data_IF_004530521330
#
_entry.id   IF_004530521330
#
_cell.length_a   1.000
_cell.length_b   1.000
_cell.length_c   1.000
_cell.angle_alpha   90.00
_cell.angle_beta   90.00
_cell.angle_gamma   90.00
#
_symmetry.space_group_name_H-M   'P 1'
#
loop_
_entity.id
_entity.type
_entity.pdbx_description
1 polymer ?
#
# COMPACT_ATOMS: atom_id res chain seq x y z
N UNK A 1 -7.93 15.54 6.70
CA UNK A 1 -7.31 14.48 7.12
C UNK A 1 -6.45 15.06 7.81
N UNK A 2 -5.87 16.51 8.16
CA UNK A 2 -4.97 17.27 9.04
C UNK A 2 -5.59 18.07 10.21
N UNK A 3 -7.09 18.02 10.53
CA UNK A 3 -8.04 18.58 11.35
C UNK A 3 -7.59 18.13 12.54
N UNK A 4 -7.10 18.28 13.81
CA UNK A 4 -6.99 17.89 14.93
C UNK A 4 -8.26 16.94 15.68
N UNK A 5 -8.43 15.77 16.12
CA UNK A 5 -9.07 14.97 16.60
C UNK A 5 -10.43 13.90 15.65
N UNK A 6 -9.79 14.43 13.89
CA UNK A 6 -10.45 13.96 13.14
C UNK A 6 -9.88 12.61 12.98
N UNK A 7 -11.24 11.28 13.31
CA UNK A 7 -10.87 9.84 13.08
C UNK A 7 -11.29 9.30 11.86
N UNK A 8 -12.46 9.71 11.14
CA UNK A 8 -12.87 9.13 10.07
C UNK A 8 -11.92 8.92 9.22
N UNK A 9 -11.01 9.91 8.76
CA UNK A 9 -9.80 9.95 8.35
C UNK A 9 -8.42 9.62 8.40
N UNK A 10 -8.01 8.92 9.16
CA UNK A 10 -6.68 8.69 9.87
C UNK A 10 -5.58 9.58 8.84
N UNK A 11 -5.06 10.44 9.63
CA UNK A 11 -3.69 10.71 9.11
C UNK A 11 -2.47 9.83 8.98
N UNK A 12 -1.68 9.74 8.18
CA UNK A 12 -0.70 8.46 8.36
C UNK A 12 0.67 9.33 7.86
N UNK A 13 2.38 9.18 8.34
CA UNK A 13 3.17 9.61 7.86
C UNK A 13 4.03 8.31 7.14
N UNK A 14 4.70 8.82 6.13
CA UNK A 14 5.71 7.62 5.32
C UNK A 14 6.86 8.59 4.69
N UNK A 15 8.10 7.90 4.80
CA UNK A 15 8.91 8.42 3.91
C UNK A 15 9.31 8.42 2.47
N UNK A 16 9.20 9.79 1.87
CA UNK A 16 9.89 9.81 0.51
C UNK A 16 11.13 9.37 -0.06
N UNK A 17 11.05 8.16 -0.61
CA UNK A 17 12.96 7.78 -0.86
C UNK A 17 12.79 7.54 -2.53
N UNK A 18 14.08 7.56 -2.70
CA UNK A 18 14.29 7.25 -4.10
C UNK A 18 14.65 5.64 -4.72
N UNK A 19 14.90 5.28 -3.42
CA UNK A 19 15.48 3.90 -3.88
C UNK A 19 14.60 2.70 -2.67
N UNK A 20 14.02 1.81 -2.65
CA UNK A 20 13.46 0.36 -1.89
C UNK A 20 13.96 0.55 -0.54
N UNK A 21 15.56 0.37 -0.75
CA UNK A 21 16.50 -0.06 0.06
C UNK A 21 16.19 1.12 1.44
N UNK A 22 16.48 2.58 0.95
CA UNK A 22 16.26 3.61 2.21
C UNK A 22 14.79 3.32 2.59
N UNK A 23 13.74 3.35 1.87
CA UNK A 23 11.99 2.93 2.50
C UNK A 23 11.82 2.46 3.40
N UNK A 24 13.32 0.61 3.23
CA UNK A 24 13.25 -0.10 4.14
C UNK A 24 14.00 0.27 5.87
N UNK A 25 14.78 0.95 5.21
CA UNK A 25 16.11 1.12 6.25
C UNK A 25 15.56 2.06 7.36
N UNK A 26 14.16 3.19 6.91
CA UNK A 26 13.80 4.09 7.35
C UNK A 26 12.46 3.85 8.49
N UNK A 27 11.81 2.65 7.46
CA UNK A 27 10.67 1.84 8.32
C UNK A 27 11.35 1.41 9.42
N UNK A 28 11.97 0.56 9.22
CA UNK A 28 12.93 -0.55 10.40
C UNK A 28 13.09 0.57 11.36
N UNK A 29 14.28 1.54 11.16
CA UNK A 29 14.65 2.40 11.93
C UNK A 29 13.26 2.94 12.67
N UNK A 30 12.04 3.32 12.24
CA UNK A 30 10.93 3.60 12.98
C UNK A 30 10.20 2.76 14.07
N UNK A 31 10.07 1.51 13.18
CA UNK A 31 9.51 0.72 14.21
C UNK A 31 10.26 0.12 15.22
N UNK A 32 11.96 -0.31 15.16
CA UNK A 32 12.55 -0.66 16.26
C UNK A 32 13.07 0.13 17.34
N UNK A 33 12.54 1.64 17.05
CA UNK A 33 12.62 2.56 18.18
C UNK A 33 11.37 2.51 18.97
N UNK A 34 10.32 1.14 18.68
CA UNK A 34 9.57 1.04 19.44
C UNK A 34 8.16 2.02 19.64
N UNK A 35 7.75 3.01 18.77
CA UNK A 35 6.81 3.77 19.21
C UNK A 35 5.75 3.50 19.90
N UNK A 36 5.44 2.55 19.82
CA UNK A 36 4.32 2.10 20.58
C UNK A 36 4.53 2.24 21.70
N UNK A 37 5.50 2.43 22.73
CA UNK A 37 5.99 2.91 24.06
C UNK A 37 5.43 4.19 24.53
N UNK A 38 5.39 5.32 22.79
CA UNK A 38 5.19 6.79 23.12
C UNK A 38 3.76 7.19 23.06
N UNK A 39 3.25 6.51 21.80
CA UNK A 39 1.31 6.19 21.33
C UNK A 39 0.46 5.19 21.69
N UNK A 40 -0.06 5.19 22.53
CA UNK A 40 -1.16 3.95 22.25
C UNK A 40 -1.78 3.79 21.39
N UNK A 41 -1.62 4.34 20.31
CA UNK A 41 -2.48 4.40 18.61
C UNK A 41 -1.77 3.49 18.08
N UNK A 42 -0.10 2.82 18.18
CA UNK A 42 0.37 2.27 16.88
C UNK A 42 0.31 1.21 17.96
N UNK A 43 0.01 0.09 16.74
CA UNK A 43 0.18 -1.45 17.14
C UNK A 43 1.55 -1.52 17.61
N UNK A 44 1.55 -2.78 18.89
CA UNK A 44 3.23 -3.32 18.96
C UNK A 44 3.99 -4.58 17.99
N UNK A 45 4.21 -4.01 16.54
CA UNK A 45 4.22 -5.00 15.72
C UNK A 45 6.12 -4.37 15.47
N UNK A 46 6.32 -5.66 15.65
CA UNK A 46 8.41 -5.69 15.49
C UNK A 46 8.31 -5.73 13.70
N UNK A 47 9.70 -5.33 13.67
CA UNK A 47 9.99 -5.17 12.09
C UNK A 47 10.12 -6.91 11.92
N UNK A 48 9.87 -7.02 10.83
CA UNK A 48 10.00 -8.85 9.93
C UNK A 48 10.84 -8.60 9.49
N UNK A 49 12.63 -9.21 9.46
CA UNK A 49 13.95 -9.40 8.43
C UNK A 49 12.89 -9.92 6.85
N UNK A 50 12.22 -10.72 7.08
CA UNK A 50 11.80 -11.29 5.70
C UNK A 50 10.57 -11.52 5.99
N UNK A 51 9.53 -11.62 5.09
CA UNK A 51 7.73 -11.73 5.10
C UNK A 51 7.85 -13.15 4.00
N UNK A 52 8.22 -14.72 4.43
CA UNK A 52 7.99 -15.70 3.23
C UNK A 52 6.20 -15.70 3.25
N UNK A 53 6.37 -15.67 1.52
CA UNK A 53 4.79 -15.91 1.22
C UNK A 53 5.03 -16.71 0.53
N UNK A 54 4.39 -17.60 0.46
CA UNK A 54 4.44 -19.23 0.05
C UNK A 54 4.23 -18.95 -1.69
N UNK A 55 2.85 -18.10 -2.01
CA UNK A 55 2.44 -17.80 -3.13
C UNK A 55 2.19 -16.69 -2.94
N UNK A 56 2.02 -15.57 -4.22
CA UNK A 56 1.87 -14.49 -4.14
C UNK A 56 1.10 -14.19 -5.17
N UNK A 57 -0.11 -13.52 -4.83
CA UNK A 57 -1.10 -13.24 -6.02
C UNK A 57 -1.25 -11.26 -5.89
N UNK A 58 -1.41 -11.37 -7.16
CA UNK A 58 -1.62 -9.51 -7.17
C UNK A 58 -2.90 -9.13 -7.80
N UNK A 59 -3.88 -8.33 -6.62
CA UNK A 59 -4.99 -7.83 -7.44
C UNK A 59 -4.95 -6.80 -8.00
N UNK A 60 -5.09 -6.55 -9.30
CA UNK A 60 -5.45 -4.94 -10.30
C UNK A 60 -6.19 -4.57 -10.01
N UNK A 61 -6.94 -3.61 -9.72
CA UNK A 61 -8.21 -2.59 -9.68
C UNK A 61 -8.13 -1.63 -11.24
N UNK A 62 -8.24 -1.85 -12.29
CA UNK A 62 -7.86 -0.84 -13.30
C UNK A 62 -8.51 0.25 -13.34
N UNK A 63 -9.96 0.57 -13.03
CA UNK A 63 -11.02 1.74 -12.56
C UNK A 63 -11.80 1.38 -11.53
N UNK A 64 -11.76 2.32 -10.44
CA UNK A 64 -12.55 2.34 -9.78
C UNK A 64 -14.26 2.99 -9.92
N UNK A 65 -14.63 2.60 -11.51
CA UNK A 65 -15.71 3.73 -12.02
C UNK A 65 -16.45 5.00 -11.64
N UNK A 66 -15.32 5.71 -10.92
CA UNK A 66 -15.61 7.44 -10.88
C UNK A 66 -14.60 7.92 -11.46
N UNK A 67 -13.41 7.86 -12.03
CA UNK A 67 -12.34 8.10 -12.22
C UNK A 67 -12.25 8.04 -13.67
N UNK A 68 -12.02 7.86 -15.02
CA UNK A 68 -11.71 7.05 -15.61
C UNK A 68 -10.09 7.52 -15.77
N UNK A 69 -8.97 6.67 -15.62
CA UNK A 69 -7.74 6.70 -15.78
C UNK A 69 -6.98 7.26 -17.23
N UNK A 70 -6.32 7.71 -17.09
CA UNK A 70 -5.45 8.51 -18.58
C UNK A 70 -4.48 7.14 -19.51
N UNK A 71 -4.86 7.32 -20.35
CA UNK A 71 -4.26 5.89 -21.41
C UNK A 71 -2.84 6.08 -21.07
N UNK A 72 -2.41 7.06 -20.50
CA UNK A 72 -0.68 6.09 -20.07
C UNK A 72 -0.72 5.40 -18.61
N UNK A 73 -1.72 5.80 -17.95
CA UNK A 73 -1.80 5.04 -16.80
C UNK A 73 -2.39 3.56 -16.80
N UNK A 74 -3.47 3.23 -17.62
CA UNK A 74 -3.89 1.96 -18.52
C UNK A 74 -2.89 1.03 -19.08
N UNK A 75 -1.73 2.06 -19.77
CA UNK A 75 -0.65 1.33 -20.50
C UNK A 75 0.04 0.58 -19.58
N UNK A 76 0.50 1.57 -18.42
CA UNK A 76 1.36 1.29 -17.32
C UNK A 76 0.57 0.12 -16.48
N UNK A 77 -0.25 -0.41 -16.37
CA UNK A 77 -1.03 -1.40 -15.56
C UNK A 77 -0.95 -2.67 -16.28
N UNK A 78 -0.88 -2.40 -17.72
CA UNK A 78 -1.21 -3.42 -18.29
C UNK A 78 0.25 -4.13 -18.52
N UNK A 79 1.35 -3.42 -18.81
CA UNK A 79 2.71 -3.76 -18.54
C UNK A 79 3.31 -4.66 -17.36
N UNK A 80 2.24 -3.62 -16.29
CA UNK A 80 2.84 -4.11 -15.00
C UNK A 80 2.67 -5.76 -14.96
N UNK A 81 1.01 -5.53 -15.60
CA UNK A 81 0.51 -7.21 -15.60
C UNK A 81 1.16 -8.31 -16.29
N UNK A 82 1.81 -7.94 -17.74
CA UNK A 82 2.26 -8.64 -18.40
C UNK A 82 3.59 -8.86 -17.53
N UNK A 83 4.37 -8.13 -16.86
CA UNK A 83 5.61 -8.79 -16.48
C UNK A 83 5.35 -9.24 -15.17
N UNK A 84 4.25 -9.29 -14.53
CA UNK A 84 3.88 -10.19 -13.31
C UNK A 84 3.75 -11.31 -14.00
N UNK A 85 2.69 -11.66 -14.77
CA UNK A 85 2.73 -13.00 -15.29
C UNK A 85 3.34 -13.88 -15.96
N UNK A 86 4.21 -12.82 -16.93
CA UNK A 86 6.07 -13.62 -16.64
C UNK A 86 7.13 -14.29 -16.11
N UNK A 87 6.85 -12.93 -14.79
CA UNK A 87 7.21 -13.58 -13.56
C UNK A 87 7.03 -14.56 -12.56
N UNK A 88 5.40 -15.60 -13.50
CA UNK A 88 4.80 -16.44 -12.63
C UNK A 88 4.15 -16.27 -11.68
N UNK A 89 3.32 -14.99 -11.68
CA UNK A 89 2.79 -14.17 -10.49
C UNK A 89 1.51 -14.17 -10.72
N UNK A 90 0.79 -14.94 -9.95
CA UNK A 90 -0.64 -14.76 -10.69
C UNK A 90 -1.55 -13.58 -10.83
N UNK A 91 -2.11 -13.36 -11.36
CA UNK A 91 -3.10 -11.57 -11.65
C UNK A 91 -4.18 -11.64 -11.39
N UNK A 92 -5.09 -11.12 -10.77
CA UNK A 92 -6.23 -10.70 -10.75
C UNK A 92 -7.16 -9.68 -11.18
N UNK A 93 -8.23 -9.43 -11.98
CA UNK A 93 -8.81 -7.70 -11.78
C UNK A 93 -9.90 -8.21 -10.68
N UNK A 94 -9.44 -6.83 -9.56
CA UNK A 94 -10.41 -6.85 -8.65
C UNK A 94 -11.24 -5.68 -8.60
N UNK A 95 -12.28 -5.66 -8.09
CA UNK A 95 -13.14 -4.21 -7.64
C UNK A 95 -13.41 -4.58 -6.42
N UNK A 96 -13.10 -3.21 -5.43
CA UNK A 96 -13.21 -3.48 -4.10
C UNK A 96 -15.15 -3.65 -3.77
N UNK A 97 -15.50 -4.49 -2.99
CA UNK A 97 -16.82 -4.26 -2.37
C UNK A 97 -17.51 -3.43 -1.97
N UNK A 98 -17.17 -2.45 -1.82
CA UNK A 98 -17.92 -0.99 -1.42
C UNK A 98 -16.53 0.49 -2.23
N UNK A 99 -17.41 1.35 -2.51
CA UNK A 99 -17.18 2.33 -3.44
C UNK A 99 -16.26 3.23 -2.53
N UNK A 100 -15.34 3.60 -3.06
CA UNK A 100 -14.74 4.66 -1.98
C UNK A 100 -15.48 5.86 -1.56
N UNK A 101 -16.02 6.18 -2.56
CA UNK A 101 -17.45 7.55 -2.05
C UNK A 101 -18.43 7.44 -1.18
N UNK A 102 -18.57 6.04 -1.02
CA UNK A 102 -19.45 5.54 0.61
C UNK A 102 -18.36 5.45 1.22
N UNK A 103 -17.04 5.45 1.57
CA UNK A 103 -16.31 5.14 2.64
C UNK A 103 -16.02 6.51 3.63
N UNK A 104 -16.79 7.70 3.37
CA UNK A 104 -17.24 8.63 3.89
C UNK A 104 -18.02 9.77 3.99
#
# INVERSE_FOLDING_TARGET
NSYPHQTCVPSVTGPMCRYLEDLELVSKVIIDAEPWLVDAKVPPIPWKESVELDTVNVGIMVWDKQIKPHPPILRALKETETNLKKAGIDTLEVEPPVSHLEIC
#
